data_IF_503993986865
#
_entry.id   IF_503993986865
#
_cell.length_a   1.000
_cell.length_b   1.000
_cell.length_c   1.000
_cell.angle_alpha   90.00
_cell.angle_beta   90.00
_cell.angle_gamma   90.00
#
_symmetry.space_group_name_H-M   'P 1'
#
loop_
_entity.id
_entity.type
_entity.pdbx_description
1 polymer ?
#
# COMPACT_ATOMS: atom_id res chain seq x y z
N UNK A 1 10.91 18.41 12.54
CA UNK A 1 10.25 17.74 13.15
C UNK A 1 9.65 16.47 12.86
N UNK A 2 9.22 16.30 12.03
CA UNK A 2 8.95 14.73 10.95
C UNK A 2 10.19 14.12 10.85
N UNK A 3 11.34 14.50 10.10
CA UNK A 3 12.67 14.04 9.78
C UNK A 3 13.40 13.73 11.04
N UNK A 4 13.20 14.48 12.47
CA UNK A 4 13.91 14.21 13.79
C UNK A 4 13.08 13.07 13.97
N UNK A 5 11.62 12.64 14.12
CA UNK A 5 11.26 11.71 14.27
C UNK A 5 12.15 9.96 13.67
N UNK A 6 11.47 10.51 12.01
CA UNK A 6 12.51 9.73 11.36
C UNK A 6 13.74 9.48 11.70
N UNK A 7 14.71 10.29 11.86
CA UNK A 7 15.73 9.43 12.55
C UNK A 7 16.09 9.12 13.73
N UNK A 8 15.52 9.34 14.74
CA UNK A 8 15.26 8.45 16.19
C UNK A 8 14.62 7.44 16.03
N UNK A 9 13.55 6.91 15.36
CA UNK A 9 13.29 6.14 15.02
C UNK A 9 14.48 4.78 14.37
N UNK A 10 15.05 5.45 13.50
CA UNK A 10 16.45 5.04 12.62
C UNK A 10 17.21 4.33 13.36
N UNK A 11 17.63 5.38 14.70
CA UNK A 11 18.46 5.01 15.36
C UNK A 11 18.56 3.92 16.73
N UNK A 12 16.37 4.00 17.10
CA UNK A 12 15.76 3.24 17.85
C UNK A 12 15.24 1.79 17.21
N UNK A 13 15.87 1.30 16.45
CA UNK A 13 15.13 0.28 15.86
C UNK A 13 15.31 -1.12 15.81
N UNK A 14 15.91 -1.13 17.56
CA UNK A 14 15.61 -2.27 18.19
C UNK A 14 13.84 -2.50 18.67
N UNK A 15 13.57 -1.70 19.06
CA UNK A 15 11.49 -1.56 19.45
C UNK A 15 11.10 -2.50 17.86
N UNK A 16 10.73 -3.48 18.56
CA UNK A 16 9.74 -3.90 17.77
C UNK A 16 8.28 -3.51 17.53
N UNK A 17 8.27 -2.47 16.29
CA UNK A 17 6.75 -2.28 15.90
C UNK A 17 5.90 -3.79 16.31
N UNK A 18 5.35 -3.23 17.40
CA UNK A 18 4.28 -4.71 17.30
C UNK A 18 3.06 -3.62 16.28
N UNK A 19 3.06 -4.30 14.74
CA UNK A 19 2.42 -3.53 13.93
C UNK A 19 0.32 -3.99 13.99
N UNK A 20 0.46 -4.31 15.38
CA UNK A 20 -0.85 -4.82 15.69
C UNK A 20 -1.55 -5.62 14.78
N UNK A 21 -0.43 -5.72 13.14
CA UNK A 21 -1.60 -6.44 12.29
C UNK A 21 -1.03 -7.97 12.83
N UNK A 22 -1.80 -8.92 13.00
CA UNK A 22 -1.72 -10.42 13.25
C UNK A 22 -0.87 -10.92 11.36
N UNK A 23 0.03 -11.04 12.00
CA UNK A 23 0.57 -11.76 10.11
C UNK A 23 0.50 -13.28 10.01
N UNK A 24 -1.49 -13.46 9.78
CA UNK A 24 -1.61 -14.71 8.94
C UNK A 24 -0.77 -14.17 7.89
N UNK A 25 -0.24 -15.54 7.77
CA UNK A 25 0.35 -15.85 6.07
C UNK A 25 -0.34 -16.12 5.16
N UNK A 26 -1.42 -15.00 4.59
CA UNK A 26 -2.47 -15.43 4.22
C UNK A 26 -2.05 -15.84 2.55
N UNK A 27 -2.29 -17.22 2.51
CA UNK A 27 -2.00 -17.65 1.14
C UNK A 27 -2.49 -17.10 -0.24
N UNK A 28 -1.87 -16.02 -0.48
CA UNK A 28 -1.95 -14.93 -1.81
C UNK A 28 -2.59 -15.33 -3.11
N UNK A 29 -2.48 -16.98 -3.29
CA UNK A 29 -2.49 -17.26 -4.32
C UNK A 29 -4.09 -17.69 -4.47
N UNK A 30 -4.53 -17.38 -3.29
CA UNK A 30 -6.39 -17.84 -3.38
C UNK A 30 -7.22 -16.61 -3.61
N UNK A 31 -6.84 -15.20 -3.81
CA UNK A 31 -7.65 -14.15 -3.99
C UNK A 31 -6.49 -13.29 -4.99
N UNK A 32 -7.58 -12.80 -5.83
CA UNK A 32 -6.77 -11.67 -6.50
C UNK A 32 -6.65 -10.03 -5.84
N UNK A 33 -5.82 -9.38 -5.73
CA UNK A 33 -5.51 -8.20 -4.11
C UNK A 33 -5.23 -6.96 -5.28
N UNK A 34 -5.35 -6.19 -4.55
CA UNK A 34 -5.26 -4.58 -5.58
C UNK A 34 -3.98 -4.46 -6.60
N UNK A 35 -2.98 -4.96 -5.99
CA UNK A 35 -1.73 -5.31 -6.80
C UNK A 35 -1.66 -5.76 -8.27
N UNK A 36 -2.16 -7.06 -7.66
CA UNK A 36 -2.49 -7.30 -8.92
C UNK A 36 -3.57 -6.86 -10.34
N UNK A 37 -4.05 -6.25 -9.86
CA UNK A 37 -5.10 -5.26 -10.85
C UNK A 37 -4.32 -4.79 -11.91
N UNK A 38 -3.03 -3.89 -11.49
CA UNK A 38 -2.33 -3.81 -12.99
C UNK A 38 -1.38 -4.73 -13.87
N UNK A 39 -1.21 -5.69 -12.70
CA UNK A 39 -0.49 -6.71 -13.84
C UNK A 39 -1.54 -7.46 -14.72
N UNK A 40 -2.96 -7.97 -14.16
CA UNK A 40 -3.69 -8.38 -15.17
C UNK A 40 -4.56 -7.47 -16.17
N UNK A 41 -4.15 -5.71 -16.09
CA UNK A 41 -4.67 -4.99 -17.01
C UNK A 41 -3.53 -4.75 -18.30
N UNK A 42 -2.16 -5.39 -18.03
CA UNK A 42 -0.98 -5.46 -18.97
C UNK A 42 -0.58 -4.17 -18.55
N UNK A 43 -0.79 -3.09 -17.41
CA UNK A 43 -0.11 -1.68 -16.83
C UNK A 43 0.85 -1.61 -16.35
N UNK A 44 1.31 -3.08 -15.39
CA UNK A 44 2.71 -3.24 -14.74
C UNK A 44 4.16 -3.25 -15.16
N UNK A 45 4.87 -2.28 -15.20
CA UNK A 45 5.90 -2.38 -15.42
C UNK A 45 6.83 -3.49 -14.95
N UNK A 46 6.54 -4.02 -13.52
CA UNK A 46 7.04 -5.26 -13.15
C UNK A 46 6.90 -6.49 -13.50
N UNK A 47 5.75 -7.30 -13.50
CA UNK A 47 4.91 -8.43 -13.58
C UNK A 47 4.24 -8.89 -15.19
N UNK A 48 4.48 -9.61 -15.54
CA UNK A 48 3.10 -9.44 -16.94
C UNK A 48 2.26 -10.44 -16.26
N UNK A 49 0.74 -10.37 -16.79
CA UNK A 49 -0.17 -11.58 -16.88
C UNK A 49 0.36 -12.70 -16.56
N UNK A 50 0.48 -13.70 -17.54
CA UNK A 50 1.13 -15.15 -17.38
C UNK A 50 2.21 -15.06 -16.00
N UNK A 51 3.05 -14.50 -16.05
CA UNK A 51 3.70 -14.67 -14.74
C UNK A 51 2.95 -15.01 -13.44
N UNK A 52 1.86 -13.74 -13.33
CA UNK A 52 1.09 -13.96 -12.20
C UNK A 52 -0.27 -14.81 -12.07
N UNK A 53 -0.80 -15.63 -13.24
CA UNK A 53 -0.90 -16.67 -13.40
C UNK A 53 -0.41 -17.91 -13.27
N UNK A 54 0.50 -17.82 -13.55
CA UNK A 54 1.85 -19.10 -12.93
C UNK A 54 1.94 -19.33 -11.31
N UNK A 55 1.87 -17.97 -10.75
CA UNK A 55 1.85 -17.33 -9.30
C UNK A 55 0.61 -17.81 -8.65
N UNK A 56 -0.20 -17.52 -9.21
CA UNK A 56 -2.16 -17.69 -8.40
C UNK A 56 -1.75 -19.33 -8.34
N UNK A 57 -1.80 -19.86 -10.01
CA UNK A 57 -1.62 -21.56 -9.75
C UNK A 57 -0.55 -22.27 -9.47
N UNK A 58 -0.16 -21.34 -8.70
CA UNK A 58 0.77 -22.04 -7.66
C UNK A 58 2.47 -23.37 -8.31
N UNK A 59 2.37 -22.95 -10.47
CA UNK A 59 2.77 -23.32 -10.83
C UNK A 59 4.67 -23.00 -10.88
N UNK A 60 4.48 -21.85 -10.22
CA UNK A 60 6.00 -20.94 -9.59
C UNK A 60 5.70 -20.75 -8.06
N UNK A 61 6.99 -20.66 -7.11
CA UNK A 61 6.58 -20.16 -6.22
C UNK A 61 6.59 -18.81 -6.02
N UNK A 62 5.52 -18.23 -4.94
CA UNK A 62 6.15 -16.68 -4.98
C UNK A 62 6.72 -16.44 -3.63
N UNK A 63 8.29 -15.78 -4.79
CA UNK A 63 9.44 -15.28 -4.02
C UNK A 63 8.72 -14.15 -3.16
N UNK A 64 9.24 -14.60 -2.04
CA UNK A 64 9.10 -13.22 -0.94
C UNK A 64 10.24 -12.32 -0.74
N UNK A 65 10.73 -11.84 -2.26
CA UNK A 65 11.96 -10.73 -2.03
C UNK A 65 11.74 -9.83 -1.43
N UNK A 66 12.33 -9.28 0.03
CA UNK A 66 12.21 -8.47 0.80
C UNK A 66 13.75 -7.59 -0.20
N UNK A 67 12.81 -6.81 -0.84
CA UNK A 67 14.02 -5.58 -0.87
C UNK A 67 14.13 -4.56 -0.02
N UNK A 68 14.98 -3.62 -0.02
CA UNK A 68 15.48 -2.74 1.34
C UNK A 68 14.13 -1.41 0.84
N UNK A 69 13.70 -1.85 -0.75
CA UNK A 69 12.57 -0.99 -0.87
C UNK A 69 11.05 -1.28 -0.22
N UNK A 70 10.83 -2.38 0.06
CA UNK A 70 9.67 -2.88 0.82
C UNK A 70 9.90 -2.68 1.82
N UNK A 71 10.48 -3.15 2.38
CA UNK A 71 11.18 -3.19 4.08
C UNK A 71 11.06 -1.58 4.60
N UNK A 72 11.48 -0.71 3.43
CA UNK A 72 11.14 0.82 3.81
C UNK A 72 9.72 0.82 4.29
N UNK A 73 9.22 0.87 3.16
CA UNK A 73 7.69 0.95 2.83
C UNK A 73 6.89 0.68 3.80
N UNK A 74 7.33 -0.78 4.66
CA UNK A 74 6.61 -1.10 5.70
C UNK A 74 6.80 -0.39 7.02
N UNK A 75 8.09 -0.31 7.26
CA UNK A 75 8.46 1.01 8.31
C UNK A 75 7.85 2.13 7.90
N UNK A 76 7.73 2.93 6.68
CA UNK A 76 7.43 3.99 7.09
C UNK A 76 5.96 4.21 7.16
N UNK A 77 5.07 3.05 6.39
CA UNK A 77 3.33 3.56 6.09
C UNK A 77 2.53 4.10 7.46
N UNK A 78 2.96 3.45 8.72
CA UNK A 78 2.32 3.85 9.80
C UNK A 78 2.63 5.66 9.99
N UNK A 79 3.65 6.06 9.44
CA UNK A 79 4.26 7.54 9.84
C UNK A 79 3.37 8.28 9.04
N UNK A 80 3.59 7.92 7.48
CA UNK A 80 2.61 8.36 6.17
C UNK A 80 1.40 8.63 6.61
N UNK A 81 0.84 7.29 7.01
CA UNK A 81 -0.62 7.45 7.69
C UNK A 81 -0.88 8.67 8.69
N UNK A 82 0.13 8.92 9.73
CA UNK A 82 -0.58 9.49 11.07
C UNK A 82 0.02 11.13 10.07
N UNK A 83 1.11 11.02 9.50
CA UNK A 83 1.22 12.65 8.75
C UNK A 83 -0.80 13.00 7.92
N UNK A 84 -0.86 11.84 6.72
CA UNK A 84 -2.06 11.97 5.97
C UNK A 84 -3.40 12.26 7.02
N UNK A 85 -3.49 11.65 8.32
CA UNK A 85 -4.32 11.65 9.28
C UNK A 85 -4.75 12.60 9.80
N UNK A 86 -3.61 13.78 10.26
CA UNK A 86 -3.85 15.01 10.67
C UNK A 86 -3.71 16.19 9.66
N UNK A 87 -3.16 15.71 8.48
CA UNK A 87 -3.14 16.89 7.35
C UNK A 87 -4.62 17.06 6.73
N UNK A 88 -4.95 15.79 6.65
CA UNK A 88 -6.75 16.06 5.88
C UNK A 88 -7.79 15.82 6.84
N UNK A 89 -7.50 15.82 8.54
CA UNK A 89 -8.62 15.38 9.66
C UNK A 89 -9.56 14.67 9.26
N UNK A 90 -8.53 13.16 8.87
CA UNK A 90 -9.23 11.85 9.05
C UNK A 90 -8.64 10.75 10.57
N UNK A 91 -9.37 9.76 10.47
CA UNK A 91 -9.07 8.83 11.56
C UNK A 91 -9.16 7.07 10.56
N UNK A 92 -7.84 6.57 9.57
CA UNK A 92 -7.89 6.14 8.61
C UNK A 92 -6.94 5.23 10.05
N UNK A 93 -7.67 3.70 9.91
CA UNK A 93 -6.86 2.74 10.42
C UNK A 93 -6.53 1.21 9.20
N UNK A 94 -5.72 0.38 9.34
CA UNK A 94 -5.53 -0.67 8.13
C UNK A 94 -6.69 -1.35 8.33
N UNK A 95 -7.07 -1.90 7.12
CA UNK A 95 -8.35 -2.78 7.23
C UNK A 95 -8.07 -3.59 5.57
N UNK A 96 -8.70 -4.75 5.96
CA UNK A 96 -9.09 -5.71 5.22
C UNK A 96 -10.12 -5.88 4.64
N UNK A 97 -10.34 -6.04 3.58
CA UNK A 97 -12.00 -6.39 2.88
C UNK A 97 -12.01 -7.50 2.10
N UNK A 98 -12.49 -9.12 2.32
CA UNK A 98 -12.33 -10.22 1.12
C UNK A 98 -13.82 -10.61 0.91
N UNK A 99 -13.91 -10.65 -0.34
CA UNK A 99 -14.94 -11.73 -0.74
C UNK A 99 -15.09 -12.81 -1.38
N UNK A 100 -15.40 -13.70 -0.61
CA UNK A 100 -15.10 -15.36 -0.92
C UNK A 100 -15.33 -15.77 -2.16
N UNK A 101 -16.79 -15.11 -2.26
CA UNK A 101 -17.32 -15.63 -3.63
C UNK A 101 -16.93 -15.22 -4.64
N UNK A 102 -16.10 -13.76 -5.10
CA UNK A 102 -15.69 -13.11 -6.42
C UNK A 102 -13.38 -13.68 -6.06
N UNK A 103 -13.52 -14.44 -4.79
CA UNK A 103 -12.22 -14.19 -4.99
C UNK A 103 -11.07 -13.23 -4.91
N UNK A 104 -11.65 -12.23 -4.10
CA UNK A 104 -11.47 -10.55 -4.52
C UNK A 104 -10.76 -10.65 -2.59
N UNK A 105 -9.83 -9.39 -2.61
CA UNK A 105 -9.30 -9.19 -1.26
C UNK A 105 -8.84 -7.62 -1.75
N UNK A 106 -8.94 -6.85 -0.69
CA UNK A 106 -8.56 -5.66 -0.68
C UNK A 106 -8.20 -5.48 0.69
N UNK A 107 -7.05 -5.35 0.83
CA UNK A 107 -5.82 -4.58 1.71
C UNK A 107 -5.46 -3.21 1.40
N UNK A 108 -5.88 -2.17 2.12
CA UNK A 108 -5.77 -1.03 2.62
C UNK A 108 -4.69 -0.58 3.64
N UNK A 109 -4.01 0.52 3.01
CA UNK A 109 -2.90 0.98 4.39
C UNK A 109 -4.21 1.74 5.19
N UNK A 110 -5.13 2.45 4.71
CA UNK A 110 -5.77 2.76 5.61
C UNK A 110 -7.86 2.86 5.41
N UNK A 111 -8.38 3.02 6.08
CA UNK A 111 -10.40 3.55 6.07
C UNK A 111 -10.33 3.94 7.13
N UNK A 112 -10.78 4.80 6.70
CA UNK A 112 -12.13 6.08 7.74
C UNK A 112 -13.48 5.93 7.72
N UNK A 113 -14.16 4.88 8.44
CA UNK A 113 -15.49 4.08 8.31
C UNK A 113 -16.46 5.46 8.65
N UNK A 114 -15.89 6.57 9.46
CA UNK A 114 -16.77 7.78 9.89
C UNK A 114 -16.98 8.32 8.61
N UNK A 115 -16.26 8.77 7.75
CA UNK A 115 -15.82 9.43 6.68
C UNK A 115 -15.71 8.83 5.10
N UNK A 116 -15.61 7.61 5.58
CA UNK A 116 -15.80 6.66 3.99
C UNK A 116 -14.83 7.35 3.25
N UNK A 117 -13.91 6.98 3.60
CA UNK A 117 -12.61 7.45 2.67
C UNK A 117 -11.60 6.22 2.87
N UNK A 118 -10.95 6.44 2.03
CA UNK A 118 -9.42 4.95 2.03
C UNK A 118 -8.23 6.17 1.83
N UNK A 119 -7.35 5.44 2.50
CA UNK A 119 -6.23 5.86 2.33
C UNK A 119 -5.25 4.93 1.68
N UNK A 120 -4.24 5.10 0.52
CA UNK A 120 -3.22 4.29 -0.22
C UNK A 120 -2.05 4.67 -0.15
N UNK A 121 -0.75 4.32 0.68
CA UNK A 121 0.29 4.53 0.78
C UNK A 121 1.18 4.43 0.10
N UNK A 122 1.92 5.38 -0.86
CA UNK A 122 3.34 4.94 -1.84
C UNK A 122 4.73 5.56 -1.32
N UNK A 123 5.70 4.76 -0.77
CA UNK A 123 6.90 5.05 -1.31
C UNK A 123 7.72 5.12 -2.09
N UNK A 124 8.38 5.82 -2.52
CA UNK A 124 8.83 6.17 -4.45
C UNK A 124 10.57 6.66 -3.96
N UNK A 125 11.22 6.38 -5.15
CA UNK A 125 12.47 7.44 -4.98
C UNK A 125 12.44 8.73 -5.67
N UNK A 126 11.26 9.45 -5.97
CA UNK A 126 10.92 10.67 -6.40
C UNK A 126 10.73 10.71 -7.91
N UNK A 127 11.08 9.43 -8.95
CA UNK A 127 11.32 9.58 -9.92
C UNK A 127 9.46 8.89 -10.45
N UNK A 128 8.72 8.51 -9.82
CA UNK A 128 7.59 7.32 -10.19
C UNK A 128 6.54 8.58 -11.24
N UNK A 129 6.53 8.93 -12.36
CA UNK A 129 5.94 10.38 -13.03
C UNK A 129 4.56 9.62 -13.58
N UNK A 130 4.22 8.44 -13.90
CA UNK A 130 2.95 7.16 -14.28
C UNK A 130 2.32 6.96 -13.36
N UNK A 131 1.17 7.03 -12.69
CA UNK A 131 1.20 6.23 -11.69
C UNK A 131 -0.36 5.55 -11.89
N UNK A 132 -0.80 5.42 -13.41
CA UNK A 132 -1.65 4.06 -13.84
C UNK A 132 -1.60 3.18 -12.97
N UNK A 133 -1.05 2.49 -12.83
CA UNK A 133 -0.88 1.34 -11.93
C UNK A 133 -1.02 2.24 -10.17
N UNK A 134 -0.98 2.58 -9.54
CA UNK A 134 -1.97 3.05 -8.40
C UNK A 134 -3.21 3.12 -8.33
N UNK A 135 -3.32 4.22 -9.57
CA UNK A 135 -4.71 4.58 -9.74
C UNK A 135 -5.73 3.48 -9.55
N UNK A 136 -5.89 2.67 -10.87
CA UNK A 136 -6.22 1.14 -10.66
C UNK A 136 -6.42 0.15 -9.71
N UNK A 137 -5.31 0.09 -8.58
CA UNK A 137 -5.51 -0.34 -7.43
C UNK A 137 -6.39 0.16 -6.39
N UNK A 138 -5.85 1.95 -6.64
CA UNK A 138 -7.01 2.74 -5.60
C UNK A 138 -8.29 2.27 -5.62
N UNK A 139 -8.79 2.26 -7.46
CA UNK A 139 -10.10 2.34 -8.23
C UNK A 139 -10.53 0.52 -7.64
N UNK A 140 -9.99 -0.20 -7.77
CA UNK A 140 -10.10 -1.71 -6.65
C UNK A 140 -10.09 -1.58 -5.65
N UNK A 141 -9.89 -0.82 -4.43
CA UNK A 141 -10.49 -0.48 -3.32
C UNK A 141 -11.35 0.25 -2.89
N UNK A 142 -11.92 0.94 -3.70
CA UNK A 142 -12.95 1.92 -3.66
C UNK A 142 -14.04 1.16 -4.01
N UNK A 143 -14.02 -0.08 -4.80
CA UNK A 143 -14.89 -0.74 -5.35
C UNK A 143 -15.42 -1.29 -4.24
N UNK A 144 -14.03 -2.77 -3.62
CA UNK A 144 -14.43 -3.12 -2.79
C UNK A 144 -14.97 -2.10 -1.04
N UNK A 145 -14.75 -1.50 -0.97
CA UNK A 145 -14.65 -0.68 0.07
C UNK A 145 -17.04 -0.10 0.06
N UNK A 146 -16.73 0.16 -1.41
CA UNK A 146 -18.00 0.76 -1.58
C UNK A 146 -18.17 2.63 -0.99
N UNK A 147 -17.19 3.07 -1.37
CA UNK A 147 -16.48 4.07 -0.96
C UNK A 147 -16.36 5.13 -2.55
N UNK A 148 -16.21 6.59 -2.69
CA UNK A 148 -16.11 7.41 -3.65
C UNK A 148 -14.89 8.49 -3.36
N UNK A 149 -14.07 8.34 -2.69
CA UNK A 149 -12.95 8.64 -2.28
C UNK A 149 -11.49 8.11 -1.39
N UNK A 150 -10.25 8.33 -1.82
CA UNK A 150 -8.87 7.74 -1.58
C UNK A 150 -7.96 8.82 -1.39
N UNK A 151 -7.49 8.92 -0.63
CA UNK A 151 -6.02 10.05 -0.40
C UNK A 151 -5.01 8.90 -1.06
N UNK A 152 -4.03 9.52 -2.10
CA UNK A 152 -3.06 8.92 -2.35
C UNK A 152 -1.86 9.50 -1.82
N UNK A 153 -1.41 8.85 -0.66
CA UNK A 153 -0.29 9.51 0.38
C UNK A 153 1.13 8.84 -0.33
N UNK A 154 2.04 9.94 -0.89
CA UNK A 154 2.94 9.90 -1.56
C UNK A 154 4.45 10.48 -0.87
N UNK A 155 5.21 9.15 -0.64
CA UNK A 155 6.57 10.35 0.11
C UNK A 155 7.73 9.43 -0.64
N UNK A 156 8.54 10.72 -1.40
CA UNK A 156 9.28 10.65 -2.39
C UNK A 156 10.74 10.41 -1.21
N UNK A 157 11.62 9.86 -2.18
CA UNK A 157 12.76 9.68 -1.37
C UNK A 157 13.77 10.59 -2.42
N UNK A 158 13.55 12.24 -2.03
CA UNK A 158 14.67 12.99 -3.02
C UNK A 158 15.99 13.16 -1.90
N UNK A 159 16.82 13.40 -2.62
CA UNK A 159 18.41 13.81 -1.77
C UNK A 159 17.93 14.89 -0.74
N UNK A 160 17.12 15.81 -1.03
CA UNK A 160 17.42 17.04 -0.32
C UNK A 160 16.25 17.60 0.31
N UNK A 161 15.00 16.90 -0.15
CA UNK A 161 13.65 17.06 0.76
C UNK A 161 12.59 16.27 0.27
N UNK A 162 12.23 15.86 1.60
CA UNK A 162 11.14 14.51 1.68
C UNK A 162 9.67 15.60 2.19
N UNK A 163 9.26 15.47 0.91
CA UNK A 163 7.66 16.05 0.50
C UNK A 163 7.11 14.95 0.45
N UNK A 164 5.78 14.74 1.37
CA UNK A 164 4.41 14.48 1.12
C UNK A 164 3.72 15.19 0.08
N UNK A 165 3.22 14.12 -1.33
CA UNK A 165 3.01 14.74 -1.96
C UNK A 165 1.36 13.68 -2.04
N UNK A 166 0.33 14.52 -2.36
CA UNK A 166 -0.51 14.04 -1.95
C UNK A 166 -1.64 14.47 -3.11
N UNK A 167 -2.01 13.24 -3.92
CA UNK A 167 -3.23 13.27 -4.52
C UNK A 167 -4.86 12.72 -4.32
N UNK A 168 -5.63 13.39 -4.19
CA UNK A 168 -7.06 12.77 -4.55
C UNK A 168 -7.66 12.88 -5.23
N UNK A 169 -8.17 11.63 -5.66
CA UNK A 169 -9.03 10.54 -6.50
C UNK A 169 -10.50 10.18 -6.21
#
# INVERSE_FOLDING_TARGET
MLLEKVRKTRENMEIVVDSGQETVEIDRSQYIGGSDIPIILGISGFTKPNKLAQLKNKVIPYENKKTLYTEFGHIFEPFIREVANKKFNMNTVPCCKTSEELGLRANCDGYDSENSLLLEVKTNNGEHEDKSDYIVQIHFYMAMYDVKKCILAEYGRTKEEEEIINVVV
#
